data_IF_027921287542
#
_entry.id   IF_027921287542
#
_cell.length_a   1.000
_cell.length_b   1.000
_cell.length_c   1.000
_cell.angle_alpha   90.00
_cell.angle_beta   90.00
_cell.angle_gamma   90.00
#
_symmetry.space_group_name_H-M   'P 1'
#
loop_
_entity.id
_entity.type
_entity.pdbx_description
1 polymer ?
#
# COMPACT_ATOMS: atom_id res chain seq x y z
N UNK A 1 34.24 -21.95 6.54
CA UNK A 1 33.76 -21.80 7.60
C UNK A 1 33.63 -20.29 8.03
N UNK A 2 32.18 -20.30 8.57
CA UNK A 2 31.77 -18.96 8.86
C UNK A 2 32.57 -18.61 10.42
N UNK A 3 33.02 -17.50 10.52
CA UNK A 3 33.63 -16.90 11.74
C UNK A 3 32.50 -16.83 12.93
N UNK A 4 33.19 -17.35 13.73
CA UNK A 4 32.63 -17.44 15.48
C UNK A 4 31.45 -15.80 15.72
N UNK A 5 32.46 -14.52 15.31
CA UNK A 5 31.48 -13.59 14.97
C UNK A 5 30.42 -13.57 13.86
N UNK A 6 30.75 -13.93 12.89
CA UNK A 6 29.25 -13.92 12.20
C UNK A 6 27.88 -15.22 12.68
N UNK A 7 28.58 -16.33 13.51
CA UNK A 7 27.40 -16.99 13.77
C UNK A 7 26.85 -15.70 14.73
N UNK A 8 27.37 -15.13 15.98
CA UNK A 8 26.89 -14.78 16.95
C UNK A 8 26.02 -13.61 16.66
N UNK A 9 26.17 -12.80 15.33
CA UNK A 9 25.42 -11.48 15.02
C UNK A 9 24.15 -12.38 14.29
N UNK A 10 24.44 -13.41 13.50
CA UNK A 10 23.34 -13.57 12.90
C UNK A 10 22.18 -14.52 14.01
N UNK A 11 22.29 -14.65 14.86
CA UNK A 11 21.76 -15.26 16.33
C UNK A 11 21.03 -14.53 16.74
N UNK A 12 21.86 -12.68 17.31
CA UNK A 12 21.46 -11.76 17.58
C UNK A 12 20.12 -11.21 16.91
N UNK A 13 20.70 -11.26 15.47
CA UNK A 13 19.55 -10.62 14.74
C UNK A 13 18.07 -11.45 14.50
N UNK A 14 18.38 -12.54 14.56
CA UNK A 14 17.31 -13.11 15.01
C UNK A 14 16.26 -13.30 16.03
N UNK A 15 16.91 -13.02 16.80
CA UNK A 15 15.88 -12.49 18.14
C UNK A 15 14.99 -11.09 17.57
N UNK A 16 16.04 -9.88 17.00
CA UNK A 16 15.19 -8.95 17.43
C UNK A 16 15.94 -7.87 15.80
N UNK A 17 15.58 -8.41 14.60
CA UNK A 17 16.09 -7.97 13.54
C UNK A 17 15.66 -6.13 12.99
N UNK A 18 15.10 -5.46 14.71
CA UNK A 18 15.06 -4.18 14.03
C UNK A 18 16.00 -3.53 14.84
N UNK A 19 17.51 -3.80 15.44
CA UNK A 19 18.44 -3.35 15.90
C UNK A 19 19.32 -2.39 14.97
N UNK A 20 19.86 -1.12 15.47
CA UNK A 20 20.87 -0.87 14.85
C UNK A 20 22.13 -1.44 14.86
N UNK A 21 22.89 -1.20 13.87
CA UNK A 21 24.38 -1.80 14.05
C UNK A 21 25.25 -1.54 15.07
N UNK A 22 25.18 -0.09 15.54
CA UNK A 22 25.44 0.37 16.91
C UNK A 22 25.26 -0.11 18.24
N UNK A 23 24.28 -0.53 18.50
CA UNK A 23 23.28 -1.32 19.24
C UNK A 23 24.25 -2.77 19.38
N UNK A 24 24.34 -3.36 17.98
CA UNK A 24 24.57 -4.95 18.00
C UNK A 24 26.32 -5.00 18.51
N UNK A 25 26.94 -3.90 18.31
CA UNK A 25 28.56 -3.56 18.51
C UNK A 25 28.22 -3.72 19.91
N UNK A 26 27.57 -2.78 20.90
CA UNK A 26 28.29 -2.66 22.57
C UNK A 26 27.89 -3.55 22.94
N UNK A 27 26.71 -4.75 22.12
CA UNK A 27 25.89 -5.72 22.49
C UNK A 27 26.80 -6.59 22.93
N UNK A 28 27.37 -6.82 21.38
CA UNK A 28 28.58 -8.00 21.25
C UNK A 28 30.01 -7.89 21.47
N UNK A 29 30.35 -6.27 21.72
CA UNK A 29 31.49 -6.02 22.68
C UNK A 29 32.70 -5.87 20.83
N UNK A 30 31.72 -6.07 19.89
CA UNK A 30 32.45 -6.28 18.76
C UNK A 30 32.88 -4.37 18.01
N UNK A 31 33.66 -4.09 17.35
CA UNK A 31 33.74 -2.88 16.55
C UNK A 31 32.40 -2.30 15.77
N UNK A 32 32.12 -1.29 15.05
CA UNK A 32 30.67 -0.92 14.24
C UNK A 32 31.34 -1.09 13.13
N UNK A 33 32.56 -1.30 12.84
CA UNK A 33 33.14 -1.13 11.30
C UNK A 33 33.48 -2.80 11.50
N UNK A 34 33.41 -3.75 12.16
CA UNK A 34 33.27 -4.77 12.31
C UNK A 34 32.01 -5.65 11.90
N UNK A 35 31.02 -5.14 12.40
CA UNK A 35 29.74 -5.04 12.35
C UNK A 35 29.28 -4.79 10.53
N UNK A 36 29.49 -3.62 10.63
CA UNK A 36 29.11 -3.47 8.73
C UNK A 36 29.89 -4.48 7.83
N UNK A 37 30.79 -4.45 7.94
CA UNK A 37 31.72 -6.04 7.04
C UNK A 37 30.59 -7.29 7.18
N UNK A 38 30.50 -7.63 8.63
CA UNK A 38 29.60 -8.91 8.69
C UNK A 38 28.51 -8.74 8.16
N UNK A 39 27.79 -7.16 8.16
CA UNK A 39 26.71 -7.17 7.69
C UNK A 39 26.01 -7.16 5.96
N UNK A 40 27.09 -6.51 5.47
CA UNK A 40 27.13 -6.15 3.93
C UNK A 40 28.30 -7.01 3.57
N UNK A 41 28.95 -7.32 3.78
CA UNK A 41 29.68 -8.45 3.23
C UNK A 41 30.40 -9.86 3.03
N UNK A 42 29.80 -10.38 4.90
CA UNK A 42 29.44 -11.76 5.07
C UNK A 42 28.40 -12.43 5.13
N UNK A 43 27.32 -11.62 5.03
CA UNK A 43 25.44 -11.57 5.11
C UNK A 43 25.16 -11.18 4.22
N UNK A 44 25.65 -10.27 3.02
CA UNK A 44 25.07 -9.89 2.05
C UNK A 44 24.00 -8.83 2.42
N UNK A 45 23.23 -8.36 3.48
CA UNK A 45 22.45 -7.88 3.73
C UNK A 45 22.22 -6.58 3.78
N UNK A 46 20.96 -6.09 2.95
CA UNK A 46 20.73 -4.70 2.74
C UNK A 46 19.89 -4.12 3.87
N UNK A 47 20.03 -3.14 4.31
CA UNK A 47 19.31 -2.06 4.75
C UNK A 47 18.14 -2.37 4.26
N UNK A 48 16.45 -2.68 4.87
CA UNK A 48 15.29 -2.34 4.25
C UNK A 48 14.86 -1.94 5.04
N UNK A 49 14.42 -0.31 4.27
CA UNK A 49 13.14 0.53 5.40
C UNK A 49 11.73 0.13 5.59
N UNK A 50 11.59 -0.68 6.87
CA UNK A 50 9.94 -1.68 6.75
C UNK A 50 9.42 -0.39 6.90
N UNK A 51 7.81 -0.08 6.19
CA UNK A 51 6.88 0.77 6.08
C UNK A 51 6.09 0.32 7.01
N UNK A 52 5.62 0.19 8.50
CA UNK A 52 4.35 -0.06 8.91
C UNK A 52 2.67 -0.11 7.94
N UNK A 53 2.25 -0.61 7.60
CA UNK A 53 0.97 -0.15 6.74
C UNK A 53 -0.04 -0.31 7.82
N UNK A 54 -1.43 0.40 8.02
CA UNK A 54 -2.52 0.36 8.91
C UNK A 54 -2.18 -0.78 9.70
N UNK A 55 -2.35 0.04 10.79
CA UNK A 55 -2.92 -1.53 11.92
C UNK A 55 -4.10 -2.13 11.75
N UNK A 56 -4.17 -3.47 10.61
CA UNK A 56 -5.56 -4.24 10.14
C UNK A 56 -5.72 -4.88 11.60
N UNK A 57 -7.15 -4.38 12.35
CA UNK A 57 -7.91 -5.22 12.48
C UNK A 57 -7.90 -6.66 12.03
N UNK A 58 -8.27 -7.90 12.36
CA UNK A 58 -7.84 -9.21 12.01
C UNK A 58 -9.22 -9.08 10.92
N UNK A 59 -10.54 -8.50 11.35
CA UNK A 59 -11.84 -8.52 10.78
C UNK A 59 -11.17 -7.90 8.76
N UNK A 60 -10.32 -6.80 9.09
CA UNK A 60 -9.79 -6.32 7.75
C UNK A 60 -8.77 -7.21 7.25
N UNK A 61 -8.32 -7.82 7.29
CA UNK A 61 -7.68 -8.78 7.43
C UNK A 61 -8.12 -10.15 6.44
N UNK A 62 -9.68 -10.12 7.12
CA UNK A 62 -10.23 -11.42 6.42
C UNK A 62 -11.16 -10.83 5.28
N UNK A 63 -11.48 -9.46 5.23
CA UNK A 63 -12.05 -9.12 4.00
C UNK A 63 -11.29 -8.31 2.65
N UNK A 64 -9.69 -8.65 3.06
CA UNK A 64 -8.76 -8.33 2.13
C UNK A 64 -8.06 -9.91 1.59
N UNK A 65 -8.41 -10.31 2.43
CA UNK A 65 -7.57 -12.22 2.59
C UNK A 65 -8.76 -12.61 1.26
N UNK A 66 -10.24 -12.46 1.21
CA UNK A 66 -11.33 -12.48 0.57
C UNK A 66 -11.63 -12.05 -0.48
N UNK A 67 -11.00 -10.77 -1.00
CA UNK A 67 -10.92 -9.86 -2.04
C UNK A 67 -9.40 -10.06 -2.33
N UNK A 68 -8.66 -10.62 -2.21
CA UNK A 68 -7.35 -10.60 -2.87
C UNK A 68 -7.04 -12.10 -3.41
N UNK A 69 -7.68 -13.30 -2.82
CA UNK A 69 -8.32 -14.40 -3.51
C UNK A 69 -8.94 -14.44 -4.70
N UNK A 70 -9.56 -13.19 -5.12
CA UNK A 70 -10.11 -13.23 -5.84
C UNK A 70 -9.25 -13.32 -7.79
N UNK A 71 -8.37 -13.23 -7.42
CA UNK A 71 -7.79 -13.03 -8.87
C UNK A 71 -6.23 -13.18 -8.61
N UNK A 72 -5.06 -12.31 -7.72
CA UNK A 72 -3.71 -12.44 -8.24
C UNK A 72 -2.63 -12.65 -7.23
N UNK A 73 -2.92 -13.37 -6.13
CA UNK A 73 -1.62 -13.60 -5.09
C UNK A 73 -0.79 -14.57 -5.20
N UNK A 74 -0.63 -15.57 -6.04
CA UNK A 74 0.61 -17.05 -6.10
C UNK A 74 1.57 -16.68 -6.93
N UNK A 75 1.90 -15.20 -8.04
CA UNK A 75 3.00 -15.64 -8.29
C UNK A 75 4.17 -14.68 -8.13
N UNK A 76 4.21 -13.68 -7.02
CA UNK A 76 4.99 -12.81 -6.32
C UNK A 76 5.09 -12.58 -4.98
N UNK A 77 4.42 -12.77 -4.04
CA UNK A 77 4.95 -13.24 -2.72
C UNK A 77 4.02 -11.72 -2.01
N UNK A 78 3.67 -11.12 -2.62
CA UNK A 78 2.93 -9.92 -2.21
C UNK A 78 3.56 -8.49 -2.63
N UNK A 79 5.16 -8.70 -2.80
CA UNK A 79 5.91 -7.69 -2.98
C UNK A 79 5.60 -6.80 -4.12
N UNK A 80 5.08 -5.31 -4.27
CA UNK A 80 5.25 -4.54 -5.19
C UNK A 80 6.04 -3.28 -4.96
N UNK A 81 7.42 -2.74 -5.52
CA UNK A 81 7.62 -1.63 -5.20
C UNK A 81 6.83 -0.05 -6.14
N UNK A 82 7.13 0.38 -5.43
CA UNK A 82 6.27 2.06 -5.70
C UNK A 82 7.25 3.28 -6.24
N UNK A 83 7.06 4.24 -6.86
CA UNK A 83 7.92 5.27 -6.72
C UNK A 83 7.46 6.14 -5.77
N UNK A 84 7.98 6.56 -5.01
CA UNK A 84 8.08 7.48 -4.23
C UNK A 84 6.91 8.56 -4.23
N UNK A 85 6.90 9.30 -5.49
CA UNK A 85 5.92 10.09 -5.61
C UNK A 85 5.84 9.98 -7.27
N UNK A 86 4.63 8.77 -7.35
CA UNK A 86 4.02 8.50 -8.81
C UNK A 86 3.25 10.05 -9.01
N UNK A 87 3.31 10.35 -9.87
CA UNK A 87 2.52 11.22 -10.71
C UNK A 87 1.23 10.75 -10.83
N UNK A 88 0.35 11.22 -9.71
CA UNK A 88 -1.20 10.42 -10.01
C UNK A 88 -2.27 11.28 -10.17
N UNK A 89 -3.07 10.64 -11.36
CA UNK A 89 -4.00 11.38 -11.91
C UNK A 89 -5.22 10.73 -11.29
N UNK A 90 -6.53 11.52 -10.62
CA UNK A 90 -7.56 10.77 -10.06
C UNK A 90 -8.59 10.54 -11.01
N UNK A 91 -9.06 9.77 -11.28
CA UNK A 91 -10.12 9.28 -11.93
C UNK A 91 -11.45 8.71 -11.29
N UNK A 92 -12.88 9.55 -11.80
CA UNK A 92 -13.99 9.40 -11.48
C UNK A 92 -14.39 8.65 -12.15
N UNK A 93 -15.20 7.15 -11.82
CA UNK A 93 -15.76 5.86 -12.91
C UNK A 93 -16.85 5.30 -12.08
N UNK A 94 -18.21 5.63 -12.83
CA UNK A 94 -19.52 4.42 -12.34
C UNK A 94 -19.33 3.44 -13.00
N UNK A 95 -19.94 2.04 -12.36
CA UNK A 95 -20.46 0.51 -13.24
C UNK A 95 -21.18 0.44 -12.83
N UNK A 96 -22.39 -0.23 -14.01
CA UNK A 96 -23.74 -0.53 -13.86
C UNK A 96 -23.91 -2.11 -14.52
N UNK A 97 -24.46 -3.02 -13.77
CA UNK A 97 -24.99 -4.20 -15.18
C UNK A 97 -25.27 -3.80 -16.03
N UNK A 98 -25.20 -2.58 -17.39
CA UNK A 98 -25.85 -2.29 -18.25
C UNK A 98 -23.94 -1.09 -19.19
N UNK A 99 -23.38 -1.45 -17.80
CA UNK A 99 -21.74 -0.72 -18.67
C UNK A 99 -21.22 0.45 -17.60
N UNK A 100 -20.54 1.13 -18.30
CA UNK A 100 -19.53 2.32 -17.07
C UNK A 100 -20.45 3.14 -17.74
N UNK A 101 -19.74 4.10 -16.76
CA UNK A 101 -19.96 5.52 -17.05
C UNK A 101 -18.37 6.20 -17.94
N UNK A 102 -19.01 7.17 -18.62
CA UNK A 102 -17.66 8.18 -18.95
C UNK A 102 -17.50 8.13 -17.64
N UNK A 103 -15.84 8.35 -17.76
CA UNK A 103 -14.52 8.47 -16.82
C UNK A 103 -14.59 10.14 -16.79
N UNK A 104 -14.34 10.28 -15.77
CA UNK A 104 -13.56 12.22 -15.21
C UNK A 104 -12.54 11.83 -14.94
N UNK A 105 -11.64 12.80 -16.12
CA UNK A 105 -10.41 12.69 -15.77
C UNK A 105 -9.93 14.15 -14.72
N UNK A 106 -9.43 14.07 -13.28
CA UNK A 106 -9.11 15.01 -13.03
C UNK A 106 -7.53 15.63 -13.50
N UNK A 107 -7.30 17.08 -13.33
CA UNK A 107 -6.00 16.75 -13.73
C UNK A 107 -5.03 16.58 -12.65
N UNK A 108 -3.74 16.28 -13.16
CA UNK A 108 -2.71 16.34 -12.02
C UNK A 108 -2.20 16.64 -11.15
N UNK A 109 -2.93 16.54 -9.77
CA UNK A 109 -2.46 17.06 -8.50
C UNK A 109 -4.13 17.37 -7.83
N UNK A 110 -5.08 17.75 -8.88
CA UNK A 110 -6.68 17.67 -8.27
C UNK A 110 -7.24 16.34 -7.72
N UNK A 111 -7.88 17.01 -6.85
CA UNK A 111 -8.09 15.81 -5.52
C UNK A 111 -9.86 16.44 -5.77
N UNK A 112 -10.73 14.93 -5.65
CA UNK A 112 -12.05 14.93 -4.91
C UNK A 112 -12.04 15.84 -3.73
N UNK A 113 -12.89 17.09 -3.44
CA UNK A 113 -13.01 17.68 -2.31
C UNK A 113 -15.16 17.56 -2.33
N UNK A 114 -15.37 18.00 -1.38
CA UNK A 114 -16.67 17.44 -0.90
C UNK A 114 -17.41 18.65 -2.36
N UNK A 115 -17.25 20.23 -1.97
CA UNK A 115 -17.79 20.96 -3.16
C UNK A 115 -17.42 20.29 -4.58
N UNK A 116 -16.12 20.23 -4.99
CA UNK A 116 -16.16 19.30 -6.51
C UNK A 116 -16.86 18.20 -6.38
N UNK A 117 -17.44 17.03 -5.72
CA UNK A 117 -17.75 16.30 -5.50
C UNK A 117 -19.42 15.70 -5.98
N UNK A 118 -19.94 17.18 -5.00
CA UNK A 118 -21.46 17.71 -5.60
C UNK A 118 -21.95 18.33 -7.21
N UNK A 119 -20.67 19.06 -7.08
CA UNK A 119 -20.53 19.91 -8.52
C UNK A 119 -20.41 19.48 -9.99
N UNK A 120 -19.14 18.62 -9.77
CA UNK A 120 -18.61 17.92 -10.82
C UNK A 120 -19.41 16.57 -10.82
N UNK A 121 -19.76 15.88 -9.73
CA UNK A 121 -19.56 13.89 -10.02
C UNK A 121 -21.13 14.08 -10.11
N UNK A 122 -21.71 14.66 -8.72
CA UNK A 122 -23.00 13.95 -8.36
C UNK A 122 -24.07 14.35 -9.41
N UNK A 123 -24.31 15.87 -9.28
CA UNK A 123 -25.39 16.50 -9.87
C UNK A 123 -25.46 16.15 -11.12
N UNK A 124 -24.28 16.49 -12.18
CA UNK A 124 -24.47 16.71 -13.57
C UNK A 124 -24.26 15.29 -14.54
N UNK A 125 -22.92 14.79 -13.74
CA UNK A 125 -22.38 13.77 -13.81
C UNK A 125 -22.90 12.17 -13.98
N UNK A 126 -23.05 11.98 -12.67
CA UNK A 126 -23.66 10.41 -12.35
C UNK A 126 -24.85 10.48 -12.01
N UNK A 127 -25.99 11.72 -12.10
CA UNK A 127 -27.37 11.50 -12.47
C UNK A 127 -27.70 11.02 -13.98
N UNK A 128 -26.65 11.85 -14.86
CA UNK A 128 -26.87 11.48 -16.70
C UNK A 128 -26.34 10.26 -17.21
N UNK A 129 -25.06 9.83 -16.03
CA UNK A 129 -24.72 8.43 -16.69
C UNK A 129 -25.92 7.55 -16.28
N UNK A 130 -26.34 7.91 -14.59
CA UNK A 130 -26.99 6.67 -14.09
C UNK A 130 -28.52 6.53 -14.95
N UNK A 131 -28.67 8.12 -15.56
CA UNK A 131 -30.18 7.68 -16.43
C UNK A 131 -30.15 7.12 -17.77
N UNK A 132 -28.40 7.28 -18.41
CA UNK A 132 -28.39 6.83 -19.52
C UNK A 132 -28.11 5.32 -19.47
N UNK A 133 -27.71 4.89 -18.40
CA UNK A 133 -27.52 3.33 -18.17
C UNK A 133 -28.48 2.48 -17.75
N UNK A 134 -29.46 3.38 -16.68
CA UNK A 134 -29.87 2.48 -16.15
C UNK A 134 -31.66 3.18 -15.74
N UNK A 135 -31.90 3.79 -16.50
CA UNK A 135 -33.22 5.12 -16.73
C UNK A 135 -33.10 5.94 -15.19
N UNK A 136 -34.49 6.18 -15.24
CA UNK A 136 -34.63 6.77 -14.22
C UNK A 136 -34.79 6.04 -12.71
N UNK A 137 -34.79 4.54 -12.48
CA UNK A 137 -34.92 3.76 -11.94
C UNK A 137 -33.54 3.05 -11.28
N UNK A 138 -32.73 3.89 -10.67
CA UNK A 138 -31.40 3.30 -10.08
C UNK A 138 -31.13 3.74 -8.57
N UNK A 139 -30.31 3.06 -7.98
CA UNK A 139 -29.93 3.18 -6.88
C UNK A 139 -28.48 3.84 -6.98
N UNK A 140 -28.16 4.31 -6.56
CA UNK A 140 -26.57 5.19 -6.62
C UNK A 140 -26.05 4.08 -4.99
N UNK A 141 -24.99 3.43 -5.12
CA UNK A 141 -23.94 3.38 -4.37
C UNK A 141 -22.75 3.71 -4.70
N UNK A 142 -22.12 4.31 -3.44
CA UNK A 142 -20.82 4.75 -3.30
C UNK A 142 -20.25 4.38 -2.03
N UNK A 143 -18.56 4.73 -2.05
CA UNK A 143 -17.87 4.16 -0.38
C UNK A 143 -18.26 5.28 0.45
N UNK A 144 -17.68 5.02 1.62
CA UNK A 144 -18.53 6.27 2.56
C UNK A 144 -17.14 6.93 2.58
N UNK A 145 -16.95 7.63 2.20
CA UNK A 145 -15.36 8.38 1.95
C UNK A 145 -15.43 10.05 2.90
N UNK A 146 -14.62 10.23 3.17
CA UNK A 146 -15.11 12.36 4.22
C UNK A 146 -15.63 13.18 2.87
N UNK A 147 -14.94 13.21 1.38
CA UNK A 147 -15.64 13.87 0.78
C UNK A 147 -17.79 14.04 0.11
N UNK A 148 -17.67 12.44 0.73
CA UNK A 148 -19.24 12.43 0.59
C UNK A 148 -19.93 12.49 1.70
N UNK A 149 -19.55 12.83 3.25
CA UNK A 149 -20.21 13.30 4.07
C UNK A 149 -20.60 14.67 4.32
#
# INVERSE_FOLDING_TARGET
MKSKDTQKVVLRMTDDARRSARKLANSLGVSKGTIGRIIHDDLHLHVYHATIQSNLKDEHKQGRISFAYWQDVNEHKGIRWKAKFPKRIMIWLAVSKNGRSIPIIFKPGETLTHENYIKIVLAPHALSEGRRLLDDDFIYQQDNTTPQA
#
